data_IF_933317290465
#
_entry.id   IF_933317290465
#
_cell.length_a   1.000
_cell.length_b   1.000
_cell.length_c   1.000
_cell.angle_alpha   90.00
_cell.angle_beta   90.00
_cell.angle_gamma   90.00
#
_symmetry.space_group_name_H-M   'P 1'
#
loop_
_entity.id
_entity.type
_entity.pdbx_description
1 polymer ?
#
# COMPACT_ATOMS: atom_id res chain seq x y z
N UNK A 1 13.92 7.54 17.21
CA UNK A 1 13.70 6.35 16.68
C UNK A 1 15.20 6.30 16.15
N UNK A 2 15.59 5.06 15.98
CA UNK A 2 16.43 4.48 14.98
C UNK A 2 15.83 4.35 13.44
N UNK A 3 16.90 5.09 12.93
CA UNK A 3 16.77 5.50 11.29
C UNK A 3 16.46 4.24 10.17
N UNK A 4 16.67 3.43 11.01
CA UNK A 4 16.60 1.65 10.52
C UNK A 4 17.51 1.48 9.53
N UNK A 5 18.43 2.23 9.70
CA UNK A 5 19.66 1.68 8.70
C UNK A 5 20.33 0.55 9.21
N UNK A 6 21.42 0.12 8.80
CA UNK A 6 22.64 -0.76 8.80
C UNK A 6 23.93 -0.60 8.38
N UNK A 7 25.00 -0.93 8.87
CA UNK A 7 26.17 -0.92 8.44
C UNK A 7 26.71 -2.24 8.33
N UNK A 8 27.18 -2.90 7.55
CA UNK A 8 28.02 -4.30 7.58
C UNK A 8 29.10 -4.12 7.20
N UNK A 9 30.01 -4.77 7.71
CA UNK A 9 31.59 -4.71 7.48
C UNK A 9 31.79 -5.97 7.45
N UNK A 10 32.68 -6.01 6.49
CA UNK A 10 33.35 -7.68 6.58
C UNK A 10 35.32 -7.05 6.22
N UNK A 11 36.26 -7.32 6.62
CA UNK A 11 37.61 -7.14 6.46
C UNK A 11 38.27 -8.68 5.85
N UNK A 12 39.04 -8.81 5.22
CA UNK A 12 39.65 -10.55 4.78
C UNK A 12 40.54 -9.80 4.49
N UNK A 13 41.87 -10.97 4.30
CA UNK A 13 43.28 -10.97 3.65
C UNK A 13 43.24 -12.09 2.36
N UNK A 14 43.29 -11.61 1.38
CA UNK A 14 43.58 -12.57 0.66
C UNK A 14 45.07 -12.92 0.21
N UNK A 15 45.20 -14.70 0.34
CA UNK A 15 46.49 -15.37 0.40
C UNK A 15 47.62 -14.34 0.86
N UNK A 16 48.51 -13.93 0.66
CA UNK A 16 50.15 -13.30 0.90
C UNK A 16 49.91 -11.68 0.61
N UNK A 17 48.71 -10.83 0.17
CA UNK A 17 48.81 -9.86 0.18
C UNK A 17 48.49 -8.95 1.33
N UNK A 18 49.69 -7.61 1.75
CA UNK A 18 50.06 -7.37 3.03
C UNK A 18 49.10 -6.45 3.37
N UNK A 19 48.14 -6.17 2.44
CA UNK A 19 46.78 -5.44 3.11
C UNK A 19 45.19 -6.04 2.98
N UNK A 20 44.84 -5.81 4.10
CA UNK A 20 43.41 -6.18 4.49
C UNK A 20 42.50 -5.55 3.69
N UNK A 21 41.47 -6.24 2.73
CA UNK A 21 40.39 -5.89 2.09
C UNK A 21 39.07 -5.60 2.73
N UNK A 22 38.34 -4.12 2.93
CA UNK A 22 37.74 -3.85 3.73
C UNK A 22 36.19 -3.90 2.74
N UNK A 23 35.14 -4.70 3.08
CA UNK A 23 34.05 -3.78 2.49
C UNK A 23 32.89 -3.87 3.23
N UNK A 24 32.56 -2.53 3.02
CA UNK A 24 31.12 -2.22 3.47
C UNK A 24 29.72 -1.95 3.26
N UNK A 25 28.84 -2.82 3.30
CA UNK A 25 27.40 -2.24 3.04
C UNK A 25 26.81 -1.59 3.79
N UNK A 26 26.68 -0.44 3.35
CA UNK A 26 25.29 0.58 3.77
C UNK A 26 23.92 -0.04 3.16
N UNK A 27 22.91 -0.17 4.15
CA UNK A 27 21.93 -0.45 4.00
C UNK A 27 20.77 0.03 4.57
N UNK A 28 19.50 0.14 4.56
CA UNK A 28 18.51 0.16 5.49
C UNK A 28 17.09 -1.03 5.53
N UNK A 29 16.50 -0.52 6.78
CA UNK A 29 15.15 -1.36 6.47
C UNK A 29 14.08 -1.28 6.25
N UNK A 30 13.35 -1.86 4.98
CA UNK A 30 12.14 -1.28 4.27
C UNK A 30 10.93 -2.23 5.36
N UNK A 31 10.12 -2.00 5.35
CA UNK A 31 8.80 -2.48 6.00
C UNK A 31 7.69 -3.03 4.72
N UNK A 32 7.83 -4.06 4.31
CA UNK A 32 7.05 -4.93 3.23
C UNK A 32 5.05 -4.41 3.85
N UNK A 33 4.49 -4.33 3.11
CA UNK A 33 2.89 -4.31 3.26
C UNK A 33 2.69 -4.91 2.76
N UNK A 34 1.47 -6.13 2.81
CA UNK A 34 0.73 -6.71 1.45
C UNK A 34 -0.57 -6.47 1.45
N UNK A 35 -1.41 -6.17 0.19
CA UNK A 35 -2.74 -6.64 0.68
C UNK A 35 -3.09 -6.25 -0.88
N UNK A 36 -4.47 -6.38 -1.37
CA UNK A 36 -5.47 -6.12 -2.75
C UNK A 36 -4.85 -4.61 -3.09
N UNK A 37 -4.89 -4.30 -4.20
CA UNK A 37 -5.29 -2.90 -4.89
C UNK A 37 -5.92 -2.67 -5.62
N UNK A 38 -7.10 -1.84 -5.75
CA UNK A 38 -7.91 -0.95 -6.89
C UNK A 38 -6.94 -0.33 -7.82
N UNK A 39 -7.27 -0.14 -8.82
CA UNK A 39 -6.79 0.90 -10.03
C UNK A 39 -7.83 1.04 -10.89
N UNK A 40 -8.01 2.04 -10.57
CA UNK A 40 -9.03 3.03 -11.19
C UNK A 40 -8.19 3.87 -12.86
N UNK A 41 -8.62 3.58 -13.91
CA UNK A 41 -8.40 3.94 -15.41
C UNK A 41 -9.81 4.91 -16.15
N UNK A 42 -9.27 6.48 -16.02
CA UNK A 42 -9.77 7.48 -16.69
C UNK A 42 -11.30 7.41 -15.46
N UNK A 43 -11.41 7.23 -14.31
CA UNK A 43 -12.57 7.53 -13.63
C UNK A 43 -13.74 6.52 -14.06
N UNK A 44 -13.50 5.46 -14.70
CA UNK A 44 -14.51 4.65 -16.09
C UNK A 44 -14.40 3.38 -15.42
N UNK A 45 -13.12 3.11 -15.45
CA UNK A 45 -13.01 1.20 -15.31
C UNK A 45 -11.99 1.03 -14.25
N UNK A 46 -12.56 0.22 -13.42
CA UNK A 46 -11.99 -0.24 -12.08
C UNK A 46 -11.65 -1.65 -12.26
N UNK A 47 -9.99 -1.90 -12.22
CA UNK A 47 -9.68 -3.50 -11.88
C UNK A 47 -9.14 -3.87 -10.66
N UNK A 48 -8.60 -4.86 -10.39
CA UNK A 48 -8.45 -5.04 -8.85
C UNK A 48 -6.66 -6.62 -9.11
N UNK A 49 -5.87 -6.34 -8.40
CA UNK A 49 -5.10 -7.14 -8.28
C UNK A 49 -5.11 -7.64 -6.58
N UNK A 50 -4.91 -8.87 -6.41
CA UNK A 50 -5.69 -9.67 -4.83
C UNK A 50 -4.38 -9.38 -4.20
N UNK A 51 -2.99 -9.47 -4.83
CA UNK A 51 -2.07 -9.34 -3.61
C UNK A 51 -0.93 -8.94 -4.14
N UNK A 52 -0.86 -7.44 -3.75
CA UNK A 52 0.26 -6.45 -4.13
C UNK A 52 0.93 -6.06 -3.11
N UNK A 53 2.49 -6.54 -2.84
CA UNK A 53 3.51 -5.63 -1.72
C UNK A 53 4.45 -4.16 -2.26
N UNK A 54 4.05 -3.90 -1.18
CA UNK A 54 4.59 -2.27 -1.60
C UNK A 54 5.40 -2.39 -0.15
N UNK A 55 7.30 -1.67 -0.25
CA UNK A 55 8.11 -1.79 0.24
C UNK A 55 8.42 -0.31 0.53
N UNK A 56 8.14 0.34 2.30
CA UNK A 56 7.64 1.67 2.45
C UNK A 56 9.27 1.94 3.81
N UNK A 57 9.87 2.85 3.42
CA UNK A 57 10.68 2.96 4.22
C UNK A 57 10.51 4.67 5.29
N UNK A 58 10.31 4.35 6.44
CA UNK A 58 10.33 5.92 7.35
C UNK A 58 11.33 6.12 7.81
N UNK A 59 11.64 7.41 7.46
CA UNK A 59 13.08 7.94 8.41
C UNK A 59 13.02 9.07 8.79
N UNK A 60 14.22 9.94 9.28
CA UNK A 60 14.57 11.17 9.46
C UNK A 60 15.34 11.76 8.80
N UNK A 61 15.33 12.60 8.00
CA UNK A 61 16.40 13.85 7.06
C UNK A 61 16.70 15.14 8.40
N UNK A 62 18.00 14.67 8.84
CA UNK A 62 18.12 15.77 10.14
C UNK A 62 16.81 16.02 11.17
N UNK A 63 15.86 16.96 11.25
CA UNK A 63 14.46 17.03 12.13
C UNK A 63 13.29 16.58 11.34
N UNK A 64 13.52 16.44 9.98
CA UNK A 64 12.15 16.12 8.96
C UNK A 64 11.86 14.63 8.80
N UNK A 65 10.95 14.08 9.43
CA UNK A 65 10.09 12.75 8.74
C UNK A 65 10.16 12.34 7.36
N UNK A 66 10.14 11.43 6.49
CA UNK A 66 10.19 11.32 5.13
C UNK A 66 9.92 9.90 5.32
N UNK A 67 9.17 10.03 3.88
CA UNK A 67 9.06 8.53 3.53
C UNK A 67 9.90 8.02 1.88
N UNK A 68 9.84 6.87 1.86
CA UNK A 68 10.15 6.19 0.49
C UNK A 68 8.97 4.76 -0.12
N UNK A 69 8.82 5.20 -1.11
CA UNK A 69 7.71 4.13 -1.49
C UNK A 69 8.47 3.48 -2.57
N UNK A 70 8.71 2.10 -2.78
CA UNK A 70 8.79 1.26 -3.85
C UNK A 70 7.47 0.59 -4.44
N UNK A 71 6.91 1.21 -5.16
CA UNK A 71 5.71 0.77 -6.24
C UNK A 71 6.56 -0.21 -6.71
N UNK A 72 5.57 -1.23 -6.59
CA UNK A 72 5.92 -2.93 -7.01
C UNK A 72 5.18 -3.21 -8.20
N UNK A 73 6.02 -3.77 -9.29
CA UNK A 73 5.12 -4.14 -10.52
C UNK A 73 4.08 -5.08 -10.05
N UNK A 74 3.02 -4.78 -10.87
CA UNK A 74 2.14 -5.55 -10.88
C UNK A 74 1.80 -5.82 -11.94
N UNK A 75 0.37 -6.93 -12.18
CA UNK A 75 -0.49 -7.03 -13.18
C UNK A 75 -1.72 -6.93 -13.42
N UNK A 76 -2.93 -6.39 -14.67
CA UNK A 76 -4.37 -6.26 -14.49
C UNK A 76 -4.65 -6.91 -15.51
N UNK A 77 -5.56 -7.90 -14.74
CA UNK A 77 -5.92 -8.62 -16.55
C UNK A 77 -7.61 -8.36 -16.53
N UNK A 78 -7.38 -9.06 -17.89
CA UNK A 78 -8.98 -8.65 -18.70
C UNK A 78 -9.36 -7.29 -18.52
N UNK A 79 -8.36 -6.15 -18.94
CA UNK A 79 -8.84 -4.98 -19.31
C UNK A 79 -9.10 -4.65 -20.74
N UNK A 80 -9.71 -3.80 -20.54
CA UNK A 80 -10.40 -3.06 -22.51
C UNK A 80 -9.10 -3.31 -23.60
N UNK A 81 -7.99 -3.42 -22.95
CA UNK A 81 -6.91 -3.32 -24.07
C UNK A 81 -5.88 -4.49 -23.74
N UNK A 82 -6.45 -5.51 -23.07
CA UNK A 82 -5.89 -7.27 -22.97
C UNK A 82 -5.21 -7.11 -21.08
N UNK A 83 -4.40 -7.74 -20.87
CA UNK A 83 -3.53 -7.73 -19.74
C UNK A 83 -3.08 -6.71 -19.77
N UNK A 84 -2.81 -6.31 -18.36
CA UNK A 84 -1.61 -5.18 -18.42
C UNK A 84 -0.61 -5.12 -17.69
N UNK A 85 0.67 -4.91 -17.97
CA UNK A 85 1.87 -5.03 -16.70
C UNK A 85 1.90 -3.75 -16.34
N UNK A 86 2.46 -3.44 -15.05
CA UNK A 86 3.16 -1.76 -14.77
C UNK A 86 4.11 -2.56 -13.82
N UNK A 87 5.23 -1.77 -14.32
CA UNK A 87 6.52 -2.25 -14.02
C UNK A 87 6.77 -1.38 -12.27
N UNK A 88 8.07 -1.60 -11.81
CA UNK A 88 8.44 -0.89 -10.58
C UNK A 88 8.76 0.07 -10.41
N UNK A 89 8.60 1.37 -9.66
CA UNK A 89 9.53 2.38 -9.33
C UNK A 89 9.93 2.88 -8.12
N UNK A 90 10.32 3.43 -7.57
CA UNK A 90 10.55 4.45 -6.56
C UNK A 90 10.01 5.78 -6.15
N UNK A 91 9.62 6.54 -5.67
CA UNK A 91 8.93 7.52 -5.16
C UNK A 91 10.00 8.05 -3.49
N UNK A 92 11.00 8.89 -4.04
CA UNK A 92 11.46 9.03 -2.56
C UNK A 92 11.08 10.64 -2.09
N UNK A 93 11.09 10.69 -0.41
CA UNK A 93 11.22 11.68 0.14
C UNK A 93 10.01 12.31 0.12
N UNK A 94 8.56 11.77 -0.03
CA UNK A 94 7.58 12.18 0.67
C UNK A 94 7.60 13.05 2.11
N UNK A 95 6.86 13.86 2.62
CA UNK A 95 7.08 14.64 4.05
C UNK A 95 5.28 14.40 3.59
N UNK A 96 5.16 14.77 5.84
CA UNK A 96 4.03 15.15 6.03
C UNK A 96 3.03 16.29 5.36
N UNK A 97 1.80 16.47 4.81
CA UNK A 97 0.75 17.10 4.60
C UNK A 97 -0.01 17.22 5.36
N UNK A 98 -0.09 17.86 6.32
CA UNK A 98 -1.41 18.08 7.03
C UNK A 98 -2.91 18.45 6.25
N UNK A 99 -2.63 18.93 4.83
CA UNK A 99 -4.10 18.93 4.14
C UNK A 99 -4.40 17.99 3.54
N UNK A 100 -3.65 16.94 3.39
CA UNK A 100 -3.50 15.39 2.36
C UNK A 100 -4.18 14.60 3.79
N UNK A 101 -2.98 15.08 4.87
CA UNK A 101 -3.81 13.79 6.06
C UNK A 101 -2.45 12.89 5.62
N UNK A 102 -1.36 13.25 5.40
CA UNK A 102 -0.39 12.10 5.53
C UNK A 102 0.49 12.13 4.31
N UNK A 103 1.58 11.57 4.42
CA UNK A 103 3.14 11.57 3.85
C UNK A 103 2.99 11.41 2.24
N UNK A 104 3.03 13.01 1.86
CA UNK A 104 2.29 13.37 0.22
C UNK A 104 4.11 13.77 -0.41
N UNK A 105 4.03 13.25 -1.85
CA UNK A 105 4.52 13.82 -2.65
C UNK A 105 3.86 13.92 -4.44
N UNK A 106 4.13 15.10 -4.96
CA UNK A 106 4.04 14.89 -6.33
C UNK A 106 5.74 14.98 -6.99
N UNK A 107 5.43 14.06 -8.09
CA UNK A 107 6.52 13.26 -8.62
C UNK A 107 6.90 13.54 -9.70
N UNK A 108 5.87 14.30 -10.66
CA UNK A 108 5.74 14.68 -12.18
C UNK A 108 7.32 14.99 -12.46
N UNK A 109 7.68 15.94 -11.78
CA UNK A 109 9.54 16.31 -12.47
C UNK A 109 10.66 15.39 -11.96
N UNK A 110 10.40 14.21 -11.22
CA UNK A 110 11.53 13.52 -10.65
C UNK A 110 12.01 12.65 -11.69
N UNK A 111 11.65 12.84 -13.47
CA UNK A 111 12.36 12.03 -14.69
C UNK A 111 12.03 10.53 -13.91
N UNK A 112 11.30 10.33 -13.40
CA UNK A 112 10.80 8.79 -13.06
C UNK A 112 10.36 8.49 -14.38
N UNK A 113 10.63 7.07 -14.72
CA UNK A 113 10.36 5.89 -15.92
C UNK A 113 10.06 4.87 -15.23
N UNK A 114 8.88 4.16 -16.16
CA UNK A 114 8.13 2.87 -15.69
C UNK A 114 8.36 1.74 -17.10
N UNK A 115 8.38 0.65 -16.73
CA UNK A 115 7.82 -0.14 -17.80
C UNK A 115 6.53 -0.46 -18.05
N UNK A 116 5.61 -0.15 -19.21
CA UNK A 116 4.00 -0.69 -19.35
C UNK A 116 4.30 -1.42 -20.13
N UNK A 117 3.91 -2.86 -20.47
CA UNK A 117 3.10 -3.22 -21.38
C UNK A 117 1.36 -3.74 -21.81
N UNK A 118 1.05 -4.09 -22.70
CA UNK A 118 -0.16 -4.44 -22.59
C UNK A 118 -0.12 -5.94 -23.38
N UNK A 119 -0.98 -7.01 -23.64
CA UNK A 119 -0.85 -8.32 -24.12
C UNK A 119 -2.45 -8.37 -23.93
N UNK A 120 -3.03 -8.49 -25.77
CA UNK A 120 -4.64 -8.83 -26.04
C UNK A 120 -3.99 -9.88 -27.21
N UNK A 121 -4.93 -11.01 -26.48
CA UNK A 121 -4.67 -12.21 -27.85
C UNK A 121 -3.96 -12.80 -27.94
N UNK A 122 -3.05 -13.08 -27.11
CA UNK A 122 -1.86 -13.56 -27.02
C UNK A 122 -0.48 -12.33 -28.13
N UNK A 123 -1.00 -11.37 -28.50
CA UNK A 123 -0.14 -10.15 -29.22
C UNK A 123 0.28 -9.40 -28.38
N UNK A 124 1.69 -8.62 -27.75
CA UNK A 124 1.71 -7.65 -27.35
C UNK A 124 1.43 -6.40 -28.45
N UNK A 125 0.78 -5.45 -28.11
CA UNK A 125 0.16 -4.42 -28.27
C UNK A 125 0.66 -2.85 -27.96
N UNK A 126 1.41 -3.27 -26.58
CA UNK A 126 2.52 -1.74 -26.17
C UNK A 126 3.50 -2.55 -25.34
N UNK A 127 4.30 -2.38 -25.51
CA UNK A 127 5.86 -2.87 -24.23
C UNK A 127 6.73 -1.37 -24.93
N UNK A 128 7.04 -1.01 -23.83
CA UNK A 128 8.38 0.10 -23.81
C UNK A 128 8.15 0.57 -22.13
N UNK A 129 9.22 1.44 -21.78
CA UNK A 129 9.84 2.56 -20.89
C UNK A 129 9.13 3.93 -21.18
N UNK A 130 8.24 4.32 -19.75
CA UNK A 130 7.39 5.63 -20.27
C UNK A 130 7.79 6.54 -19.49
N UNK A 131 8.02 7.63 -19.48
CA UNK A 131 7.86 9.01 -18.23
C UNK A 131 6.60 8.99 -17.92
N UNK A 132 6.46 9.55 -16.56
CA UNK A 132 5.32 10.40 -16.22
C UNK A 132 4.64 11.88 -17.07
N UNK A 133 3.75 12.25 -17.45
CA UNK A 133 3.28 13.25 -17.73
C UNK A 133 3.54 14.44 -16.70
N UNK A 134 4.59 15.25 -17.25
CA UNK A 134 5.20 16.65 -16.26
C UNK A 134 4.43 17.58 -16.21
N UNK A 135 3.13 17.36 -17.19
CA UNK A 135 1.79 18.47 -17.34
C UNK A 135 0.93 17.89 -16.18
N UNK A 136 0.86 17.05 -15.75
CA UNK A 136 -0.19 16.43 -14.81
C UNK A 136 -0.11 16.15 -13.64
N UNK A 137 -0.96 15.62 -12.61
CA UNK A 137 -0.46 15.34 -11.18
C UNK A 137 -0.08 13.76 -11.57
N UNK A 138 1.13 13.45 -11.21
CA UNK A 138 1.37 12.53 -10.37
C UNK A 138 2.36 12.50 -9.18
N UNK A 139 1.56 12.29 -8.37
CA UNK A 139 1.26 12.34 -6.49
C UNK A 139 1.22 10.94 -6.08
N UNK A 140 1.76 10.60 -4.64
CA UNK A 140 1.63 9.95 -3.96
C UNK A 140 1.23 9.99 -3.00
N UNK A 141 0.23 9.56 -1.83
CA UNK A 141 0.02 9.45 -0.65
C UNK A 141 0.14 8.66 0.26
N UNK A 142 0.82 8.87 1.02
CA UNK A 142 0.88 7.58 2.09
C UNK A 142 0.49 7.98 3.71
N UNK A 143 -0.93 6.61 4.15
CA UNK A 143 -1.55 6.94 4.98
C UNK A 143 -0.81 5.94 6.76
N UNK A 144 -0.84 6.91 7.42
CA UNK A 144 -0.72 5.63 8.84
C UNK A 144 -1.33 5.90 9.68
N UNK A 145 -1.51 4.69 10.58
CA UNK A 145 -2.04 5.05 11.80
C UNK A 145 -1.10 4.53 13.01
N UNK A 146 -0.26 5.28 13.44
CA UNK A 146 0.54 4.86 14.83
C UNK A 146 1.74 4.58 13.83
N UNK A 147 2.15 3.40 13.49
CA UNK A 147 3.64 2.93 12.68
C UNK A 147 3.10 1.84 11.71
N UNK A 148 1.47 1.74 11.75
CA UNK A 148 1.13 1.16 10.20
C UNK A 148 1.17 1.98 9.35
N UNK A 149 1.21 1.16 8.38
CA UNK A 149 0.50 1.82 6.69
C UNK A 149 -0.90 1.38 6.70
N UNK A 150 -1.64 2.09 6.59
CA UNK A 150 -3.04 1.92 6.14
C UNK A 150 -3.77 2.45 5.03
N UNK A 151 -3.00 3.20 4.12
CA UNK A 151 -3.45 3.21 3.06
C UNK A 151 -1.87 3.69 1.86
N UNK A 152 -2.00 3.03 0.57
CA UNK A 152 -0.95 3.88 -0.18
C UNK A 152 -2.26 4.61 -1.92
N UNK A 153 -2.25 5.94 -2.06
CA UNK A 153 -2.88 6.54 -3.05
C UNK A 153 -2.19 6.83 -4.16
N UNK A 154 -1.42 6.24 -5.30
CA UNK A 154 -0.98 6.77 -6.05
C UNK A 154 -1.58 7.15 -7.51
N UNK A 155 -1.62 8.60 -7.99
CA UNK A 155 -2.13 9.17 -8.86
C UNK A 155 -1.10 9.59 -10.02
N UNK A 156 -1.35 8.93 -11.36
CA UNK A 156 -0.43 9.24 -12.24
C UNK A 156 -0.72 9.04 -13.66
N UNK A 157 -0.29 9.62 -14.46
CA UNK A 157 -0.09 9.61 -15.82
C UNK A 157 0.79 9.52 -17.27
N UNK A 158 0.64 8.60 -17.72
CA UNK A 158 1.65 8.14 -18.15
C UNK A 158 1.87 8.73 -19.61
N UNK A 159 3.16 9.37 -19.83
CA UNK A 159 2.95 10.35 -21.37
C UNK A 159 2.15 11.35 -22.11
N UNK A 160 1.60 10.65 -22.99
CA UNK A 160 0.72 11.20 -23.81
C UNK A 160 -0.43 10.85 -23.55
N UNK A 161 -0.65 9.30 -22.75
CA UNK A 161 -2.27 8.54 -22.60
C UNK A 161 -3.34 10.18 -21.87
N UNK A 162 -4.16 9.80 -22.61
CA UNK A 162 -5.21 10.25 -22.24
C UNK A 162 -6.22 10.39 -21.14
N UNK A 163 -5.63 9.16 -20.44
CA UNK A 163 -6.27 9.06 -19.20
C UNK A 163 -5.28 9.37 -17.76
N UNK A 164 -5.94 9.52 -16.75
CA UNK A 164 -5.04 9.15 -15.38
C UNK A 164 -5.52 7.81 -15.23
N UNK A 165 -4.56 7.50 -14.12
CA UNK A 165 -4.65 6.06 -13.10
C UNK A 165 -4.46 6.48 -11.75
N UNK A 166 -5.46 5.86 -11.30
CA UNK A 166 -5.25 6.06 -9.96
C UNK A 166 -5.66 4.39 -9.24
N UNK A 167 -4.40 4.66 -8.48
CA UNK A 167 -4.36 2.85 -7.52
C UNK A 167 -4.23 3.29 -6.47
N UNK A 168 -5.20 2.53 -5.97
CA UNK A 168 -5.67 2.49 -4.30
C UNK A 168 -5.37 1.31 -3.76
N UNK A 169 -4.29 1.30 -2.52
CA UNK A 169 -4.06 0.28 -1.75
C UNK A 169 -4.35 0.91 0.19
N UNK A 170 -5.46 0.00 0.36
CA UNK A 170 -5.57 -0.16 1.13
C UNK A 170 -5.45 -1.50 2.45
N UNK A 171 -4.67 -1.45 3.20
CA UNK A 171 -4.48 -2.13 4.18
C UNK A 171 -5.63 -2.79 4.96
N UNK A 172 -5.91 -3.83 4.42
CA UNK A 172 -7.61 -4.42 5.56
C UNK A 172 -6.64 -4.65 6.47
N UNK A 173 -6.44 -4.19 8.05
CA UNK A 173 -6.32 -4.48 8.89
C UNK A 173 -7.64 -5.49 9.13
N UNK A 174 -7.69 -6.84 8.93
CA UNK A 174 -8.50 -7.59 9.48
C UNK A 174 -8.62 -7.86 11.06
N UNK A 175 -7.92 -7.17 11.64
CA UNK A 175 -8.19 -6.94 13.12
C UNK A 175 -9.52 -6.16 12.89
N UNK A 176 -10.40 -6.98 13.38
CA UNK A 176 -12.02 -6.50 13.75
C UNK A 176 -11.72 -5.12 14.98
N UNK A 177 -11.52 -3.93 14.19
CA UNK A 177 -11.21 -2.46 14.89
C UNK A 177 -12.50 -2.93 15.48
N UNK A 178 -12.00 -2.47 16.71
CA UNK A 178 -13.43 -2.38 17.70
C UNK A 178 -14.38 -1.68 17.15
N UNK A 179 -15.70 -1.84 17.05
CA UNK A 179 -16.56 -1.55 16.85
C UNK A 179 -17.36 -0.35 17.54
N UNK A 180 -16.96 1.23 17.59
CA UNK A 180 -16.90 1.91 17.97
C UNK A 180 -18.12 1.64 18.43
N UNK A 181 -18.78 1.29 19.39
CA UNK A 181 -20.01 1.17 20.37
C UNK A 181 -20.21 2.48 20.42
N UNK A 182 -21.13 2.81 19.55
CA UNK A 182 -21.75 4.72 20.41
C UNK A 182 -22.69 3.85 21.24
N UNK A 183 -22.39 4.63 22.61
CA UNK A 183 -22.80 4.77 23.73
C UNK A 183 -24.27 4.77 23.37
N UNK A 184 -24.89 4.15 22.93
CA UNK A 184 -26.45 4.08 22.71
C UNK A 184 -26.98 3.52 23.77
N UNK A 185 -27.43 3.38 24.84
CA UNK A 185 -28.52 2.93 26.58
C UNK A 185 -28.39 1.00 25.29
N UNK A 186 -27.55 0.39 25.88
CA UNK A 186 -28.39 -0.92 25.20
C UNK A 186 -29.30 -0.97 25.93
N UNK A 187 -30.26 -1.59 24.83
CA UNK A 187 -31.99 -2.02 25.63
C UNK A 187 -31.96 -3.05 25.92
N UNK A 188 -31.13 -3.84 26.35
CA UNK A 188 -31.02 -5.30 27.00
C UNK A 188 -31.72 -6.37 26.03
N UNK A 189 -32.37 -6.66 24.76
CA UNK A 189 -33.14 -7.34 24.60
C UNK A 189 -31.73 -8.50 24.04
N UNK A 190 -32.61 -9.54 23.71
CA UNK A 190 -31.38 -10.51 22.88
C UNK A 190 -31.72 -10.83 21.57
N UNK A 191 -30.92 -10.84 20.86
CA UNK A 191 -31.07 -11.21 19.57
C UNK A 191 -30.15 -13.29 19.23
N UNK A 192 -30.73 -14.24 18.63
CA UNK A 192 -30.29 -14.66 18.46
C UNK A 192 -28.94 -14.57 17.09
N UNK A 193 -27.94 -15.80 16.76
CA UNK A 193 -27.06 -15.79 15.49
C UNK A 193 -27.33 -15.34 14.51
N UNK A 194 -28.58 -15.31 13.94
CA UNK A 194 -28.98 -14.74 12.45
C UNK A 194 -29.72 -13.74 13.22
N UNK A 195 -29.56 -12.61 14.02
CA UNK A 195 -29.84 -10.97 14.25
C UNK A 195 -31.56 -11.09 14.42
N UNK A 196 -32.63 -11.77 14.47
CA UNK A 196 -33.52 -12.20 14.61
C UNK A 196 -33.66 -12.21 16.48
N UNK A 197 -34.93 -10.61 16.56
CA UNK A 197 -34.56 -10.74 18.75
C UNK A 197 -35.56 -11.86 19.11
N UNK A 198 -35.00 -12.74 20.46
CA UNK A 198 -35.47 -13.82 20.77
C UNK A 198 -36.32 -13.12 22.13
N UNK A 199 -37.12 -13.97 22.40
CA UNK A 199 -37.57 -13.97 24.16
C UNK A 199 -36.89 -15.12 25.18
N UNK A 200 -37.09 -14.44 26.42
CA UNK A 200 -36.20 -15.03 27.69
C UNK A 200 -36.27 -16.47 27.68
N UNK A 201 -37.23 -17.12 27.15
CA UNK A 201 -37.54 -18.37 26.80
C UNK A 201 -36.56 -19.30 25.96
N UNK A 202 -36.05 -18.16 25.11
CA UNK A 202 -35.45 -18.94 23.65
C UNK A 202 -33.85 -19.68 24.22
N UNK A 203 -33.62 -21.33 24.34
CA UNK A 203 -32.66 -22.12 24.08
C UNK A 203 -31.49 -22.22 23.39
N UNK A 204 -30.66 -21.58 23.45
CA UNK A 204 -29.09 -21.77 22.56
C UNK A 204 -28.01 -20.46 22.65
N UNK A 205 -27.74 -20.19 21.62
CA UNK A 205 -26.57 -19.50 21.19
C UNK A 205 -27.67 -17.49 21.68
N UNK A 206 -27.64 -16.98 22.63
CA UNK A 206 -27.97 -15.46 22.82
C UNK A 206 -26.95 -14.00 22.21
N UNK A 207 -27.35 -13.16 22.06
CA UNK A 207 -26.51 -12.40 21.83
C UNK A 207 -27.33 -11.02 22.66
N UNK A 208 -26.27 -10.59 23.83
CA UNK A 208 -27.48 -9.56 24.42
C UNK A 208 -25.99 -8.43 24.88
N UNK A 209 -26.28 -7.10 23.97
CA UNK A 209 -25.12 -6.31 24.40
C UNK A 209 -23.81 -6.58 24.13
N UNK A 210 -23.77 -7.21 22.59
CA UNK A 210 -22.74 -7.92 21.78
C UNK A 210 -21.94 -8.66 22.70
N UNK A 211 -21.96 -9.53 23.81
CA UNK A 211 -21.81 -10.35 24.11
C UNK A 211 -22.75 -11.64 24.23
N UNK A 212 -22.02 -12.75 23.74
CA UNK A 212 -22.49 -14.17 23.73
C UNK A 212 -22.91 -14.81 24.74
N UNK A 213 -24.29 -15.17 24.73
CA UNK A 213 -24.36 -16.44 26.07
C UNK A 213 -24.82 -17.58 25.88
N UNK A 214 -25.35 -18.77 26.21
CA UNK A 214 -25.98 -20.00 25.89
C UNK A 214 -27.07 -20.13 26.85
N UNK A 215 -27.98 -19.98 26.70
CA UNK A 215 -29.13 -20.30 27.05
C UNK A 215 -29.67 -21.83 27.07
N UNK A 216 -29.28 -22.65 28.49
CA UNK A 216 -30.20 -24.13 28.75
C UNK A 216 -31.77 -24.28 28.49
#
# INVERSE_FOLDING_TARGET
MADNSFDLSATFTYGSMPFPITYTVKGYYVKPVTDAISVCIGSAYTYTNSSVTYNVRKYKDGDVEKVDVAVPAYTLDNTLIGNLSLGAYTVKGLVYDSEQGGFYRDYKDDGLTFHFSAEKDGNTTINGDYVFNSKKDNNILVKYDGTKVTSIINKFQMGAMPFDIVSTFNVNTTAINTVKTDNKPMDGKAYNIAGQRVSDDYKGIVIINGKKYLRK
#
